data_IF_369319861614
#
_entry.id   IF_369319861614
#
_cell.length_a   1.000
_cell.length_b   1.000
_cell.length_c   1.000
_cell.angle_alpha   90.00
_cell.angle_beta   90.00
_cell.angle_gamma   90.00
#
_symmetry.space_group_name_H-M   'P 1'
#
loop_
_entity.id
_entity.type
_entity.pdbx_description
1 polymer ?
#
# COMPACT_ATOMS: atom_id res chain seq x y z
N UNK A 1 14.47 4.76 -2.13
CA UNK A 1 13.73 4.97 -3.12
C UNK A 1 13.18 3.27 -3.54
N UNK A 2 12.56 2.15 -3.56
CA UNK A 2 12.72 0.90 -3.51
C UNK A 2 12.76 1.04 -4.86
N UNK A 3 13.69 0.29 -5.58
CA UNK A 3 13.92 0.22 -7.14
C UNK A 3 12.27 -0.83 -7.30
N UNK A 4 11.69 -0.46 -8.99
CA UNK A 4 10.47 -1.10 -9.08
C UNK A 4 10.77 -2.76 -9.15
N UNK A 5 11.68 -3.28 -9.66
CA UNK A 5 11.79 -4.43 -9.54
C UNK A 5 11.44 -5.42 -8.95
N UNK A 6 11.79 -5.19 -7.32
CA UNK A 6 11.31 -6.01 -6.21
C UNK A 6 9.59 -5.91 -6.00
N UNK A 7 8.80 -4.80 -6.08
CA UNK A 7 7.65 -5.20 -6.47
C UNK A 7 7.07 -6.04 -7.48
N UNK A 8 7.74 -6.05 -8.17
CA UNK A 8 7.10 -7.05 -9.61
C UNK A 8 7.10 -8.68 -9.19
N UNK A 9 7.41 -9.11 -7.90
CA UNK A 9 7.67 -10.39 -7.22
C UNK A 9 5.93 -10.29 -6.68
N UNK A 10 5.48 -9.36 -6.09
CA UNK A 10 4.34 -9.65 -5.69
C UNK A 10 2.83 -9.42 -6.37
N UNK A 11 2.02 -9.47 -6.95
CA UNK A 11 0.61 -8.75 -6.96
C UNK A 11 0.62 -7.59 -6.37
N UNK A 12 0.72 -6.91 -7.22
CA UNK A 12 0.96 -4.99 -6.63
C UNK A 12 0.02 -4.60 -8.13
N UNK A 13 -0.14 -3.54 -7.67
CA UNK A 13 -1.26 -2.79 -8.41
C UNK A 13 -0.58 -1.21 -8.31
N UNK A 14 -0.27 -0.26 -9.58
CA UNK A 14 0.19 0.71 -9.18
C UNK A 14 -1.63 1.85 -10.05
N UNK A 15 -1.46 2.61 -8.94
CA UNK A 15 -3.05 3.48 -8.92
C UNK A 15 -2.53 4.79 -9.04
N UNK A 16 -2.70 5.80 -10.32
CA UNK A 16 -3.00 6.40 -10.97
C UNK A 16 -4.09 7.62 -10.54
N UNK A 17 -3.94 9.07 -10.03
CA UNK A 17 -4.80 9.99 -10.06
C UNK A 17 -4.40 11.14 -10.10
N UNK A 18 -5.02 12.38 -11.06
CA UNK A 18 -4.13 13.57 -10.61
C UNK A 18 -4.72 13.81 -9.27
N UNK A 19 -5.48 13.35 -8.01
CA UNK A 19 -6.03 13.61 -6.83
C UNK A 19 -5.27 12.46 -6.13
N UNK A 20 -4.64 12.32 -4.77
CA UNK A 20 -4.25 11.30 -4.25
C UNK A 20 -5.13 11.05 -3.56
N UNK A 21 -6.07 11.49 -2.89
CA UNK A 21 -7.40 11.51 -1.74
C UNK A 21 -8.14 10.61 -2.54
N UNK A 22 -8.20 10.59 -3.70
CA UNK A 22 -9.01 9.75 -4.63
C UNK A 22 -8.49 8.20 -5.12
N UNK A 23 -7.50 8.10 -4.64
CA UNK A 23 -6.97 6.78 -5.05
C UNK A 23 -6.44 6.57 -3.67
N UNK A 24 -6.94 6.81 -2.46
CA UNK A 24 -6.95 6.51 -0.84
C UNK A 24 -8.41 6.04 -0.58
N UNK A 25 -9.32 7.07 -1.26
CA UNK A 25 -10.64 6.27 -1.00
C UNK A 25 -11.04 5.10 -1.75
N UNK A 26 -10.46 5.04 -2.87
CA UNK A 26 -10.68 3.72 -3.86
C UNK A 26 -9.93 2.70 -2.85
N UNK A 27 -8.61 2.92 -2.53
CA UNK A 27 -8.15 1.54 -1.41
C UNK A 27 -9.68 1.32 -0.04
N UNK A 28 -9.44 2.24 0.18
CA UNK A 28 -10.14 2.25 1.20
C UNK A 28 -11.42 1.63 1.48
N UNK A 29 -12.47 2.05 -0.07
CA UNK A 29 -13.42 1.46 -0.01
C UNK A 29 -13.07 0.12 -0.28
N UNK A 30 -12.10 -0.21 -1.35
CA UNK A 30 -12.41 -1.91 -1.55
C UNK A 30 -11.54 -2.83 -0.51
N UNK A 31 -10.98 -2.19 0.40
CA UNK A 31 -10.47 -2.74 1.99
C UNK A 31 -11.99 -2.69 2.86
N UNK A 32 -12.88 -2.09 2.41
CA UNK A 32 -14.22 -1.58 3.50
C UNK A 32 -14.04 -0.92 4.36
N UNK A 33 -12.41 -0.97 4.65
CA UNK A 33 -12.46 -0.07 5.93
C UNK A 33 -10.88 0.23 6.07
N UNK A 34 -10.65 1.39 6.31
CA UNK A 34 -9.24 2.11 6.63
C UNK A 34 -7.94 1.35 7.51
N UNK A 35 -8.96 0.61 8.80
CA UNK A 35 -7.96 0.09 9.67
C UNK A 35 -7.22 -1.36 9.01
N UNK A 36 -7.91 -1.49 7.79
CA UNK A 36 -7.23 -2.39 7.16
C UNK A 36 -6.14 -2.17 5.90
N UNK A 37 -5.65 -1.00 5.89
CA UNK A 37 -4.91 -0.30 5.01
C UNK A 37 -3.68 -0.26 6.43
N UNK A 38 -2.46 -0.69 5.70
CA UNK A 38 -0.74 -0.63 5.96
C UNK A 38 -0.48 0.65 5.54
N UNK A 39 0.23 1.70 5.84
CA UNK A 39 0.67 2.85 4.82
C UNK A 39 1.67 3.15 5.52
N UNK A 40 2.89 3.45 4.35
CA UNK A 40 3.37 4.04 4.77
C UNK A 40 3.28 5.32 5.64
N UNK A 41 4.37 5.93 6.48
CA UNK A 41 4.39 6.99 7.25
C UNK A 41 4.20 8.41 6.74
N UNK A 42 4.66 8.52 5.38
CA UNK A 42 4.39 9.62 4.19
C UNK A 42 2.93 10.03 3.85
N UNK A 43 2.43 8.88 4.10
CA UNK A 43 0.74 8.97 3.68
C UNK A 43 0.06 9.35 4.88
N UNK A 44 0.45 9.57 6.21
CA UNK A 44 -0.09 9.54 7.07
C UNK A 44 -1.40 10.76 7.35
N UNK A 45 -0.73 11.61 7.35
CA UNK A 45 -1.89 13.02 7.34
C UNK A 45 -2.57 12.94 5.82
N UNK A 46 -2.53 12.42 4.94
CA UNK A 46 -3.60 12.51 3.38
C UNK A 46 -4.42 11.69 3.94
N UNK A 47 -4.19 10.29 4.80
CA UNK A 47 -5.13 9.35 5.21
C UNK A 47 -5.96 9.85 6.25
N UNK A 48 -5.63 10.44 7.40
CA UNK A 48 -6.34 11.00 8.11
C UNK A 48 -7.24 11.93 7.55
N UNK A 49 -7.54 12.79 6.69
CA UNK A 49 -8.55 13.27 5.90
C UNK A 49 -9.30 12.06 5.06
N UNK A 50 -8.95 10.97 4.74
CA UNK A 50 -9.88 10.28 4.04
C UNK A 50 -10.34 9.05 4.62
N UNK A 51 -10.11 8.83 6.01
CA UNK A 51 -10.51 7.54 6.97
C UNK A 51 -11.31 8.06 8.23
N UNK A 52 -11.72 8.88 8.07
CA UNK A 52 -13.30 9.77 9.00
C UNK A 52 -13.30 9.04 10.47
N UNK A 53 -12.15 8.60 10.99
CA UNK A 53 -12.03 7.95 12.36
C UNK A 53 -11.74 6.65 12.36
N UNK A 54 -11.41 5.94 11.15
CA UNK A 54 -10.91 4.82 11.27
C UNK A 54 -9.37 5.01 11.27
N UNK A 55 -8.35 3.94 11.70
CA UNK A 55 -6.42 4.24 12.26
C UNK A 55 -6.32 3.34 11.42
N UNK A 56 -5.49 3.90 9.87
CA UNK A 56 -4.37 2.94 9.32
C UNK A 56 -3.15 2.91 10.35
N UNK A 57 -3.03 1.99 10.13
CA UNK A 57 -1.93 1.59 10.34
C UNK A 57 -0.39 2.13 9.98
N UNK A 58 0.11 2.66 10.53
CA UNK A 58 1.30 3.76 9.70
C UNK A 58 3.19 3.03 10.23
N UNK A 59 3.72 2.46 8.99
CA UNK A 59 5.16 2.22 9.23
C UNK A 59 6.26 2.28 8.34
N UNK A 60 7.05 2.60 8.08
CA UNK A 60 8.24 3.21 7.71
C UNK A 60 8.86 2.24 6.64
N UNK A 61 8.61 2.26 5.77
CA UNK A 61 8.85 1.00 4.62
C UNK A 61 10.25 1.59 4.23
N UNK A 62 11.16 1.40 4.42
CA UNK A 62 12.71 1.72 4.27
C UNK A 62 13.22 0.90 3.45
N UNK A 63 13.08 -0.56 3.04
CA UNK A 63 13.27 -1.62 2.29
C UNK A 63 12.18 -2.51 1.98
N UNK A 64 12.65 -3.42 1.25
CA UNK A 64 11.52 -4.87 0.88
C UNK A 64 11.45 -5.63 1.64
N UNK A 65 12.61 -5.66 2.84
CA UNK A 65 12.09 -6.70 3.99
C UNK A 65 10.90 -6.50 4.83
N UNK A 66 10.88 -5.24 4.85
CA UNK A 66 9.40 -4.81 5.79
C UNK A 66 8.45 -5.27 4.86
N UNK A 67 8.02 -4.98 3.69
CA UNK A 67 7.22 -5.19 3.04
C UNK A 67 7.22 -6.80 3.25
N UNK A 68 7.76 -7.64 3.12
CA UNK A 68 7.73 -9.33 3.55
C UNK A 68 7.15 -9.54 4.41
N UNK A 69 7.86 -8.92 5.85
CA UNK A 69 7.52 -8.87 7.14
C UNK A 69 6.13 -9.01 7.28
N UNK A 70 5.46 -7.64 6.57
CA UNK A 70 4.18 -7.07 6.78
C UNK A 70 3.47 -8.07 6.17
N UNK A 71 3.78 -8.72 4.86
CA UNK A 71 3.02 -9.80 4.54
C UNK A 71 2.68 -11.22 4.73
N UNK A 72 3.98 -11.47 5.52
CA UNK A 72 3.99 -12.82 6.09
C UNK A 72 3.27 -12.02 7.93
N UNK A 73 3.11 -11.16 8.42
CA UNK A 73 2.73 -11.27 9.53
C UNK A 73 0.71 -11.16 9.70
N UNK A 74 0.59 -10.31 8.54
CA UNK A 74 -0.78 -9.75 8.30
C UNK A 74 -1.69 -10.28 8.20
N UNK A 75 -3.02 -10.74 8.69
CA UNK A 75 -4.04 -11.30 8.28
C UNK A 75 -4.48 -11.07 6.80
N UNK A 76 -5.12 -12.04 5.78
CA UNK A 76 -5.86 -11.95 4.84
C UNK A 76 -6.82 -10.81 4.79
N UNK A 77 -6.74 -10.13 3.57
CA UNK A 77 -7.40 -9.10 3.65
C UNK A 77 -7.60 -7.35 3.92
N UNK A 78 -6.21 -7.38 4.37
CA UNK A 78 -5.37 -6.11 4.70
C UNK A 78 -4.72 -5.55 3.25
N UNK A 79 -4.10 -4.71 3.20
CA UNK A 79 -3.30 -3.99 2.23
C UNK A 79 -2.04 -3.24 2.56
N UNK A 80 -0.78 -3.11 1.78
CA UNK A 80 0.14 -2.34 1.87
C UNK A 80 -0.39 -1.30 0.55
N UNK A 81 0.24 -0.19 1.51
CA UNK A 81 0.26 0.91 0.53
C UNK A 81 1.62 2.11 0.91
N UNK A 82 2.33 2.88 -0.23
CA UNK A 82 3.38 3.41 -0.41
C UNK A 82 3.28 4.56 -1.88
N UNK A 83 3.97 5.66 -1.56
CA UNK A 83 4.03 6.03 -3.21
C UNK A 83 5.20 5.65 -3.47
N UNK A 84 4.73 5.75 -5.01
CA UNK A 84 6.00 5.75 -6.00
C UNK A 84 6.29 7.29 -6.69
N UNK A 85 7.03 6.90 -7.95
CA UNK A 85 7.16 7.68 -8.69
C UNK A 85 6.01 7.59 -9.65
N UNK A 86 5.47 8.64 -10.23
CA UNK A 86 4.79 9.15 -11.34
C UNK A 86 5.49 9.46 -12.88
N UNK A 87 5.32 8.95 -13.64
CA UNK A 87 5.79 8.94 -14.90
C UNK A 87 5.21 10.55 -15.48
N UNK A 88 4.51 10.91 -14.97
CA UNK A 88 4.04 12.42 -15.19
C UNK A 88 3.67 13.42 -14.09
N UNK A 89 4.44 14.65 -14.03
CA UNK A 89 4.48 15.31 -12.39
C UNK A 89 2.98 15.86 -12.45
N UNK A 90 2.47 15.74 -12.91
CA UNK A 90 0.54 16.11 -12.69
C UNK A 90 -0.22 15.25 -12.09
N UNK A 91 0.36 13.76 -11.93
CA UNK A 91 -0.11 12.79 -11.59
C UNK A 91 0.47 12.20 -10.56
N UNK A 92 -0.49 11.65 -9.55
CA UNK A 92 0.33 11.29 -8.20
C UNK A 92 0.32 9.61 -8.78
N UNK A 93 0.97 8.75 -8.21
CA UNK A 93 1.12 7.15 -7.80
C UNK A 93 0.84 7.02 -6.62
N UNK A 94 0.44 5.55 -6.51
CA UNK A 94 0.55 5.02 -5.26
C UNK A 94 0.57 3.53 -5.65
N UNK A 95 1.43 2.50 -4.62
CA UNK A 95 1.08 0.89 -5.16
C UNK A 95 0.48 0.40 -4.18
N UNK A 96 -0.20 -0.38 -4.42
CA UNK A 96 -1.16 -0.96 -3.71
C UNK A 96 -0.61 -2.53 -3.53
N UNK A 97 -0.64 -2.97 -2.53
CA UNK A 97 -0.10 -4.35 -2.52
C UNK A 97 -1.22 -5.45 -1.14
N UNK A 98 -1.96 -5.94 -2.25
CA UNK A 98 -2.99 -6.75 -1.30
C UNK A 98 -2.21 -7.79 -0.55
N UNK A 99 -2.58 -8.21 0.93
CA UNK A 99 -1.78 -9.39 1.57
C UNK A 99 -3.48 -10.58 1.18
N UNK A 100 -2.61 -10.92 0.49
CA UNK A 100 -3.43 -12.24 -0.24
C UNK A 100 -2.87 -13.52 0.03
N UNK A 101 -2.95 -14.97 -0.36
CA UNK A 101 -2.83 -15.82 -0.18
C UNK A 101 -2.00 -16.03 -1.62
N UNK A 102 -1.89 -15.34 -3.01
CA UNK A 102 -0.54 -15.31 -3.87
C UNK A 102 0.82 -14.41 -2.70
N UNK A 103 0.39 -13.74 -2.62
CA UNK A 103 1.38 -12.48 -2.17
C UNK A 103 1.78 -13.25 -0.55
N UNK A 104 1.17 -14.17 0.29
CA UNK A 104 1.74 -14.91 1.50
C UNK A 104 2.29 -15.40 0.41
N UNK A 105 1.96 -16.49 -0.57
CA UNK A 105 2.98 -17.95 -0.87
C UNK A 105 4.28 -17.29 -1.74
N UNK A 106 4.46 -16.24 -1.84
CA UNK A 106 5.63 -15.60 -2.81
C UNK A 106 6.54 -15.61 -1.19
N UNK A 107 6.33 -14.54 -0.22
CA UNK A 107 7.11 -14.64 0.95
C UNK A 107 7.24 -15.69 1.78
N UNK A 108 6.77 -16.67 1.79
CA UNK A 108 7.33 -17.84 2.31
C UNK A 108 7.95 -18.38 1.88
N UNK A 109 8.10 -18.73 0.28
CA UNK A 109 9.17 -19.43 -0.57
C UNK A 109 10.76 -19.13 -0.32
N UNK A 110 10.69 -18.18 0.34
CA UNK A 110 12.29 -17.49 0.61
C UNK A 110 12.76 -17.48 2.11
#
# INVERSE_FOLDING_TARGET
MLEDKEIMKFQAYILYSRNIEDILKRIANYLENCNKIIADTNLGELLKNVCEGSEPHLIEFKDYKIIEEVINREPIGRGIIFRVVSPRSDIYAIAFIPINNFNKTIVSKR
#
